data_IF_436910419421
#
_entry.id   IF_436910419421
#
_cell.length_a   1.000
_cell.length_b   1.000
_cell.length_c   1.000
_cell.angle_alpha   90.00
_cell.angle_beta   90.00
_cell.angle_gamma   90.00
#
_symmetry.space_group_name_H-M   'P 1'
#
loop_
_entity.id
_entity.type
_entity.pdbx_description
1 polymer ?
#
# COMPACT_ATOMS: atom_id res chain seq x y z
N UNK A 1 8.40 -12.17 7.74
CA UNK A 1 6.63 -11.91 6.89
C UNK A 1 7.13 -10.89 5.80
N UNK A 2 7.31 -9.46 6.46
CA UNK A 2 7.47 -8.39 5.44
C UNK A 2 9.10 -8.57 4.98
N UNK A 3 10.04 -8.42 5.53
CA UNK A 3 11.61 -8.86 5.31
C UNK A 3 11.74 -9.92 4.70
N UNK A 4 10.86 -11.07 4.72
CA UNK A 4 11.20 -12.12 3.83
C UNK A 4 11.18 -12.26 2.49
N UNK A 5 12.24 -13.24 1.70
CA UNK A 5 12.87 -12.97 0.71
C UNK A 5 12.11 -12.63 -0.64
N UNK A 6 11.06 -13.71 -0.38
CA UNK A 6 9.86 -13.66 -1.35
C UNK A 6 8.61 -12.54 -1.21
N UNK A 7 8.79 -11.65 -0.35
CA UNK A 7 8.49 -10.41 -0.34
C UNK A 7 6.45 -10.66 0.08
N UNK A 8 6.27 -12.06 0.42
CA UNK A 8 5.47 -12.72 0.46
C UNK A 8 4.12 -11.55 1.58
N UNK A 9 4.74 -11.40 2.59
CA UNK A 9 3.81 -10.34 3.61
C UNK A 9 3.40 -9.11 3.11
N UNK A 10 4.38 -8.20 2.46
CA UNK A 10 4.67 -6.90 1.86
C UNK A 10 3.30 -7.51 0.10
N UNK A 11 3.43 -8.42 -0.30
CA UNK A 11 2.58 -8.61 -1.55
C UNK A 11 0.96 -8.45 -0.86
N UNK A 12 0.68 -9.39 0.22
CA UNK A 12 -0.53 -9.69 0.82
C UNK A 12 -1.31 -8.17 1.01
N UNK A 13 -0.18 -7.56 1.93
CA UNK A 13 -0.97 -6.16 2.37
C UNK A 13 -0.82 -4.85 1.48
N UNK A 14 -0.61 -5.06 -0.39
CA UNK A 14 -0.71 -4.28 -0.98
C UNK A 14 -2.13 -4.71 -1.84
N UNK A 15 -2.40 -6.21 -1.89
CA UNK A 15 -3.57 -7.08 -1.90
C UNK A 15 -4.78 -6.16 -1.07
N UNK A 16 -4.52 -6.61 0.25
CA UNK A 16 -5.09 -6.04 0.99
C UNK A 16 -5.40 -4.47 0.43
N UNK A 17 -4.98 -3.53 0.82
CA UNK A 17 -4.74 -2.15 0.46
C UNK A 17 -6.10 -2.15 -1.37
N UNK A 18 -5.39 -2.64 -1.78
CA UNK A 18 -6.42 -2.88 -3.01
C UNK A 18 -8.07 -3.18 -3.21
N UNK A 19 -8.00 -4.25 -2.26
CA UNK A 19 -9.41 -4.92 -1.80
C UNK A 19 -10.17 -3.79 -0.91
N UNK A 20 -9.69 -3.30 -0.25
CA UNK A 20 -9.95 -2.12 0.82
C UNK A 20 -10.75 -1.24 0.28
N UNK A 21 -9.48 -0.68 -0.89
CA UNK A 21 -9.82 1.05 -1.62
C UNK A 21 -11.22 0.12 -2.53
N UNK A 22 -11.10 -0.69 -2.87
CA UNK A 22 -12.28 -1.27 -3.81
C UNK A 22 -13.54 -1.52 -3.22
N UNK A 23 -13.75 -1.72 -1.97
CA UNK A 23 -14.67 -1.41 -1.37
C UNK A 23 -15.50 -0.26 -1.10
N UNK A 24 -14.02 0.50 -0.78
CA UNK A 24 -14.50 2.12 0.10
C UNK A 24 -14.62 3.04 -0.93
N UNK A 25 -14.16 2.83 -2.40
CA UNK A 25 -13.89 3.95 -2.97
C UNK A 25 -13.72 3.28 -4.64
N UNK A 26 -14.61 2.36 -5.11
CA UNK A 26 -14.79 1.88 -6.37
C UNK A 26 -14.08 2.95 -7.69
N UNK A 27 -14.91 4.19 -7.62
CA UNK A 27 -13.91 4.72 -8.54
C UNK A 27 -12.69 5.09 -8.44
N UNK A 28 -12.25 5.50 -7.41
CA UNK A 28 -10.86 5.89 -7.11
C UNK A 28 -10.07 4.06 -7.70
N UNK A 29 -10.25 3.09 -7.43
CA UNK A 29 -9.85 1.87 -7.78
C UNK A 29 -9.39 1.59 -8.93
N UNK A 30 -10.57 1.87 -10.03
CA UNK A 30 -10.95 2.32 -11.30
C UNK A 30 -9.92 3.09 -11.99
N UNK A 31 -9.47 4.31 -11.60
CA UNK A 31 -8.87 5.12 -11.72
C UNK A 31 -7.15 4.45 -11.69
N UNK A 32 -7.05 3.99 -10.77
CA UNK A 32 -5.91 3.17 -9.82
C UNK A 32 -5.53 2.13 -11.17
N UNK A 33 -6.10 1.09 -11.49
CA UNK A 33 -6.24 0.48 -12.20
C UNK A 33 -5.98 0.43 -13.63
N UNK A 34 -6.79 1.91 -14.53
CA UNK A 34 -6.60 2.27 -15.58
C UNK A 34 -4.98 3.27 -16.00
N UNK A 35 -4.35 3.55 -14.85
CA UNK A 35 -3.14 4.27 -14.55
C UNK A 35 -2.19 2.95 -14.29
N UNK A 36 -2.38 1.92 -14.50
CA UNK A 36 -1.61 0.53 -14.03
C UNK A 36 -0.81 0.73 -12.67
N UNK A 37 -1.72 1.44 -11.88
CA UNK A 37 -1.54 1.18 -10.78
C UNK A 37 -2.15 0.78 -9.23
N UNK A 38 -3.24 -0.40 -9.87
CA UNK A 38 -4.20 -1.37 -9.34
C UNK A 38 -2.80 -2.07 -8.31
N UNK A 39 -1.52 -2.32 -8.35
CA UNK A 39 -1.47 -3.31 -7.64
C UNK A 39 -0.70 -2.40 -6.41
N UNK A 40 -0.63 -1.12 -6.32
CA UNK A 40 -0.74 -0.26 -5.27
C UNK A 40 0.90 -0.14 -4.89
N UNK A 41 2.12 -0.35 -5.88
CA UNK A 41 3.42 -0.35 -5.12
C UNK A 41 4.04 1.31 -5.13
N UNK A 42 3.25 2.20 -5.51
CA UNK A 42 3.36 3.78 -4.79
C UNK A 42 3.20 3.70 -3.36
N UNK A 43 2.66 2.75 -2.20
CA UNK A 43 2.64 2.39 -1.10
C UNK A 43 3.49 1.10 -0.38
N UNK A 44 3.98 1.18 -1.64
CA UNK A 44 5.12 0.00 -0.65
C UNK A 44 6.14 0.31 0.09
N UNK A 45 6.87 1.63 -0.03
CA UNK A 45 7.37 2.38 1.17
C UNK A 45 6.42 2.76 2.60
N UNK A 46 5.61 3.21 2.24
CA UNK A 46 4.36 3.15 3.23
C UNK A 46 4.39 2.22 4.41
N UNK A 47 4.15 1.01 3.58
CA UNK A 47 4.12 -0.58 4.69
C UNK A 47 4.89 -0.93 4.88
N UNK A 48 6.06 -0.77 4.01
CA UNK A 48 7.50 -1.32 4.54
C UNK A 48 8.28 -0.56 6.28
N UNK A 49 7.95 0.67 6.21
CA UNK A 49 8.61 1.29 6.76
C UNK A 49 7.78 2.09 7.81
N UNK A 50 6.23 1.49 7.64
CA UNK A 50 5.28 2.43 8.93
C UNK A 50 5.18 3.65 8.48
N UNK A 51 5.18 3.73 7.17
CA UNK A 51 4.70 5.65 7.12
C UNK A 51 5.63 6.28 7.76
N UNK A 52 7.08 5.85 8.47
CA UNK A 52 8.15 6.82 8.53
C UNK A 52 8.62 7.86 8.12
N UNK A 53 8.40 7.86 6.15
CA UNK A 53 9.17 8.62 5.83
C UNK A 53 7.63 9.82 5.02
N UNK A 54 6.68 9.55 5.44
CA UNK A 54 5.96 10.62 5.34
C UNK A 54 5.05 11.42 5.89
N UNK A 55 5.64 11.35 7.87
CA UNK A 55 5.39 12.17 8.47
C UNK A 55 6.16 12.31 9.30
N UNK A 56 6.47 13.68 10.04
CA UNK A 56 7.39 13.88 11.03
C UNK A 56 7.62 13.11 12.12
N UNK A 57 8.94 13.63 12.66
CA UNK A 57 8.93 12.58 13.87
C UNK A 57 7.82 12.60 15.42
N UNK A 58 7.47 14.12 15.07
CA UNK A 58 6.41 14.18 16.50
C UNK A 58 5.51 13.29 16.31
N UNK A 59 4.93 13.30 15.21
CA UNK A 59 3.72 12.28 14.40
C UNK A 59 3.93 10.76 14.52
N UNK A 60 4.66 10.45 14.84
CA UNK A 60 5.30 9.23 14.41
C UNK A 60 5.89 8.34 15.44
N UNK A 61 6.59 9.11 16.78
CA UNK A 61 6.98 8.74 17.98
C UNK A 61 5.96 8.74 19.11
#
# INVERSE_FOLDING_TARGET
SNFDMDQAGMKQQLLNLQQLLSFVNPQLAKHFASKDSGNMYFCFRWLLVWFKREFTNKDIM
#
